data_IF_601333397339
#
_entry.id   IF_601333397339
#
_cell.length_a   1.000
_cell.length_b   1.000
_cell.length_c   1.000
_cell.angle_alpha   90.00
_cell.angle_beta   90.00
_cell.angle_gamma   90.00
#
_symmetry.space_group_name_H-M   'P 1'
#
loop_
_entity.id
_entity.type
_entity.pdbx_description
1 polymer ?
#
# COMPACT_ATOMS: atom_id res chain seq x y z
N UNK A 1 32.03 -4.47 -42.73
CA UNK A 1 30.51 -4.55 -43.08
C UNK A 1 29.96 -4.19 -41.34
N UNK A 2 30.27 -3.30 -41.22
CA UNK A 2 29.44 -3.09 -39.70
C UNK A 2 28.36 -2.81 -39.74
N UNK A 3 27.40 -4.26 -38.95
CA UNK A 3 26.24 -4.65 -38.67
C UNK A 3 25.89 -3.08 -37.85
N UNK A 4 24.70 -2.35 -38.33
CA UNK A 4 23.93 -1.24 -37.88
C UNK A 4 23.12 -1.38 -36.62
N UNK A 5 23.63 -1.56 -35.48
CA UNK A 5 22.23 -2.05 -34.40
C UNK A 5 21.25 -1.64 -35.17
N UNK A 6 20.13 -2.10 -34.92
CA UNK A 6 18.69 -1.53 -35.14
C UNK A 6 18.19 -0.69 -33.82
N UNK A 7 18.09 0.47 -34.24
CA UNK A 7 17.85 2.17 -33.23
C UNK A 7 16.27 1.39 -32.84
N UNK A 8 16.80 0.92 -31.06
CA UNK A 8 16.04 0.78 -30.10
C UNK A 8 15.14 2.15 -30.39
N UNK A 9 13.97 1.75 -30.75
CA UNK A 9 12.97 3.04 -30.97
C UNK A 9 12.21 3.14 -29.28
N UNK A 10 13.06 3.95 -28.78
CA UNK A 10 12.46 4.32 -27.91
C UNK A 10 11.42 5.08 -27.61
N UNK A 11 10.11 4.41 -28.03
CA UNK A 11 8.68 4.73 -27.69
C UNK A 11 8.98 5.32 -26.53
N UNK A 12 8.36 6.42 -26.65
CA UNK A 12 8.87 7.42 -25.10
C UNK A 12 7.48 6.97 -24.31
N UNK A 13 7.92 6.10 -23.39
CA UNK A 13 7.16 5.17 -22.16
C UNK A 13 6.84 6.02 -21.30
N UNK A 14 5.00 6.50 -21.24
CA UNK A 14 4.88 7.10 -20.15
C UNK A 14 4.16 6.03 -19.05
N UNK A 15 5.00 6.45 -17.81
CA UNK A 15 4.44 4.93 -17.16
C UNK A 15 3.23 4.91 -16.20
N UNK A 16 2.93 6.61 -16.02
CA UNK A 16 1.62 6.98 -15.76
C UNK A 16 0.39 6.25 -16.43
N UNK A 17 0.64 5.88 -18.01
CA UNK A 17 -0.58 5.69 -19.04
C UNK A 17 -0.64 3.87 -18.73
N UNK A 18 -1.96 3.15 -18.71
CA UNK A 18 -2.48 1.97 -18.72
C UNK A 18 -1.94 1.03 -20.04
N UNK A 19 -1.48 2.11 -21.07
CA UNK A 19 -1.00 1.84 -22.45
C UNK A 19 0.52 0.86 -22.17
N UNK A 20 0.73 -0.06 -22.74
CA UNK A 20 2.41 -0.92 -22.36
C UNK A 20 2.16 -1.94 -21.47
N UNK A 21 3.58 -2.39 -21.15
CA UNK A 21 3.76 -3.58 -20.17
C UNK A 21 5.24 -2.92 -19.06
N UNK A 22 4.54 -3.42 -18.21
CA UNK A 22 5.48 -3.51 -16.44
C UNK A 22 6.54 -4.89 -16.55
N UNK A 23 7.21 -4.81 -16.76
CA UNK A 23 8.03 -6.23 -15.49
C UNK A 23 7.25 -6.49 -14.26
N UNK A 24 8.38 -7.46 -13.85
CA UNK A 24 8.31 -7.73 -12.20
C UNK A 24 9.16 -6.97 -11.41
N UNK A 25 10.33 -6.35 -11.70
CA UNK A 25 10.96 -5.53 -11.02
C UNK A 25 10.39 -3.51 -11.23
N UNK A 26 9.80 -3.41 -12.69
CA UNK A 26 9.54 -2.07 -13.29
C UNK A 26 7.90 -2.02 -11.74
N UNK A 27 6.96 -2.96 -11.87
CA UNK A 27 6.23 -2.92 -11.18
C UNK A 27 5.95 -2.63 -9.72
N UNK A 28 7.19 -3.34 -8.91
CA UNK A 28 7.90 -3.72 -7.75
C UNK A 28 8.16 -2.14 -7.29
N UNK A 29 8.92 -1.68 -8.40
CA UNK A 29 9.65 -0.48 -7.66
C UNK A 29 8.39 0.97 -8.24
N UNK A 30 7.59 0.75 -9.30
CA UNK A 30 6.44 1.92 -9.48
C UNK A 30 5.93 1.61 -8.18
N UNK A 31 5.81 0.61 -7.47
CA UNK A 31 4.34 0.46 -6.45
C UNK A 31 5.21 1.20 -5.27
N UNK A 32 6.50 0.44 -5.03
CA UNK A 32 7.39 1.68 -4.02
C UNK A 32 7.61 3.01 -4.49
N UNK A 33 8.07 3.55 -5.30
CA UNK A 33 8.08 4.76 -5.49
C UNK A 33 6.64 5.42 -5.43
N UNK A 34 5.22 5.01 -5.88
CA UNK A 34 4.14 5.98 -5.82
C UNK A 34 3.57 5.85 -3.97
N UNK A 35 4.38 4.80 -3.06
CA UNK A 35 3.98 4.57 -1.94
C UNK A 35 4.58 5.42 -1.14
N UNK A 36 6.04 5.72 -1.32
CA UNK A 36 6.84 6.90 -1.17
C UNK A 36 6.00 8.24 -0.68
N UNK A 37 5.94 8.15 -2.45
CA UNK A 37 5.06 9.67 -2.56
C UNK A 37 3.98 9.93 -2.41
N UNK A 38 3.31 8.91 -1.74
CA UNK A 38 1.65 8.85 -1.04
C UNK A 38 2.01 9.14 0.59
N UNK A 39 3.26 8.78 0.97
CA UNK A 39 3.37 8.99 2.27
C UNK A 39 3.65 9.87 3.07
N UNK A 40 4.70 10.68 1.74
CA UNK A 40 5.24 12.38 1.85
C UNK A 40 4.25 13.59 1.28
N UNK A 41 2.92 12.63 0.40
CA UNK A 41 1.89 13.97 0.37
C UNK A 41 1.32 13.89 1.67
N UNK A 42 0.79 12.42 2.30
CA UNK A 42 0.00 12.54 3.32
C UNK A 42 0.80 13.14 4.92
N UNK A 43 1.77 13.33 4.48
CA UNK A 43 2.60 13.91 5.94
C UNK A 43 2.76 15.19 5.64
N UNK A 44 2.94 15.91 4.30
CA UNK A 44 2.97 17.12 4.03
C UNK A 44 1.16 17.86 4.39
N UNK A 45 0.47 16.55 4.08
CA UNK A 45 -0.97 17.53 4.12
C UNK A 45 -1.53 17.36 6.15
N UNK A 46 -0.91 16.74 6.24
CA UNK A 46 -1.07 16.02 8.31
C UNK A 46 -0.14 17.42 8.46
N UNK A 47 0.83 17.96 8.41
CA UNK A 47 1.92 19.25 8.62
C UNK A 47 0.46 20.46 8.44
N UNK A 48 0.66 20.74 7.09
CA UNK A 48 -0.56 21.71 6.32
C UNK A 48 -1.68 22.11 7.60
N UNK A 49 -2.19 20.96 8.02
CA UNK A 49 -3.52 21.03 9.04
C UNK A 49 -2.88 21.02 10.13
N UNK A 50 -2.14 20.68 10.49
CA UNK A 50 -1.83 20.70 11.60
C UNK A 50 -0.96 22.12 12.00
N UNK A 51 -0.60 23.07 11.57
CA UNK A 51 0.39 23.89 10.97
C UNK A 51 -1.33 25.27 11.14
N UNK A 52 -2.11 24.98 10.47
CA UNK A 52 -3.12 25.68 10.25
C UNK A 52 -4.51 25.65 11.36
N UNK A 53 -4.44 24.55 12.22
CA UNK A 53 -4.97 24.41 13.21
C UNK A 53 -4.30 25.29 14.69
N UNK A 54 -3.15 25.10 14.83
CA UNK A 54 -2.44 25.87 15.26
C UNK A 54 -2.33 27.40 15.19
N UNK A 55 -2.25 27.90 13.88
CA UNK A 55 -2.62 29.45 13.77
C UNK A 55 -4.16 29.19 14.40
N UNK A 56 -5.22 28.72 13.65
CA UNK A 56 -6.52 29.22 14.06
C UNK A 56 -7.04 29.33 15.51
N UNK A 57 -6.28 28.53 16.29
CA UNK A 57 -6.62 28.34 18.10
C UNK A 57 -5.62 29.32 18.67
N UNK A 58 -4.67 30.20 18.28
CA UNK A 58 -3.73 30.80 18.80
C UNK A 58 -2.59 30.25 19.51
N UNK A 59 -2.20 29.30 18.75
CA UNK A 59 -1.23 28.23 19.41
C UNK A 59 -1.70 27.59 20.30
N UNK A 60 -3.19 27.50 21.07
CA UNK A 60 -3.39 26.49 21.78
C UNK A 60 -3.92 25.63 21.48
N UNK A 61 -2.96 24.07 21.58
CA UNK A 61 -3.15 22.75 21.23
C UNK A 61 -4.05 22.21 21.99
N UNK A 62 -4.47 22.35 23.16
CA UNK A 62 -5.21 21.82 24.07
C UNK A 62 -6.97 22.00 23.20
N UNK A 63 -7.20 22.85 22.69
CA UNK A 63 -8.49 22.87 21.52
C UNK A 63 -8.90 21.88 20.94
N UNK A 64 -10.07 21.31 20.59
CA UNK A 64 -10.50 20.59 20.14
C UNK A 64 -10.47 21.05 18.39
N UNK A 65 -10.42 20.60 17.55
CA UNK A 65 -9.94 21.27 15.76
C UNK A 65 -11.47 21.06 15.78
N UNK A 66 -12.05 22.24 14.67
CA UNK A 66 -13.41 22.55 14.36
C UNK A 66 -13.48 21.19 13.48
N UNK A 67 -15.28 21.24 13.12
CA UNK A 67 -15.82 20.26 12.71
C UNK A 67 -15.59 20.86 11.13
N UNK A 68 -15.62 21.82 10.53
CA UNK A 68 -14.87 22.28 8.99
C UNK A 68 -13.07 22.08 8.82
N UNK A 69 -12.69 21.88 10.13
CA UNK A 69 -11.30 21.46 9.66
C UNK A 69 -11.26 20.11 9.37
N UNK A 70 -11.90 19.06 10.56
CA UNK A 70 -12.00 17.89 10.23
C UNK A 70 -12.24 17.53 9.36
N UNK A 71 -13.63 18.47 8.48
CA UNK A 71 -13.88 17.86 7.18
C UNK A 71 -13.26 17.87 6.07
N UNK A 72 -12.69 19.34 5.51
CA UNK A 72 -11.80 19.11 5.14
C UNK A 72 -10.31 18.31 5.18
N UNK A 73 -9.92 17.97 6.08
CA UNK A 73 -8.52 17.42 6.13
C UNK A 73 -9.58 15.54 5.53
N UNK A 74 -10.28 15.38 6.12
CA UNK A 74 -10.80 13.79 5.48
C UNK A 74 -11.69 13.72 4.22
N UNK A 75 -11.74 14.79 3.54
CA UNK A 75 -11.94 15.40 1.69
C UNK A 75 -10.59 15.59 1.55
N UNK A 76 -9.18 16.01 1.54
CA UNK A 76 -8.41 15.98 1.29
C UNK A 76 -7.33 14.37 1.25
N UNK A 77 -7.78 13.86 2.44
CA UNK A 77 -7.18 12.63 2.62
C UNK A 77 -8.02 11.41 1.51
N UNK A 78 -9.41 11.68 1.45
CA UNK A 78 -10.23 10.70 0.40
C UNK A 78 -9.67 10.73 -0.88
N UNK A 79 -9.26 11.96 -1.29
CA UNK A 79 -9.30 12.62 -2.77
C UNK A 79 -7.71 11.70 -3.13
N UNK A 80 -6.70 12.06 -1.88
CA UNK A 80 -5.09 11.23 -2.56
C UNK A 80 -5.68 9.56 -2.45
N UNK A 81 -6.24 9.38 -1.57
CA UNK A 81 -6.67 7.45 -1.67
C UNK A 81 -7.11 7.27 -2.94
N UNK A 82 -8.30 8.13 -3.53
CA UNK A 82 -8.40 7.60 -5.00
C UNK A 82 -7.53 7.78 -5.96
N UNK A 83 -6.75 8.63 -5.49
CA UNK A 83 -5.67 9.17 -6.44
C UNK A 83 -4.45 7.52 -6.64
N UNK A 84 -4.19 7.81 -5.80
CA UNK A 84 -3.87 6.14 -5.56
C UNK A 84 -4.15 5.09 -5.78
N UNK A 85 -5.11 4.78 -5.43
CA UNK A 85 -6.03 3.85 -6.13
C UNK A 85 -6.00 3.29 -7.47
N UNK A 86 -6.06 4.45 -8.51
CA UNK A 86 -5.97 4.61 -9.62
C UNK A 86 -4.75 4.51 -9.86
N UNK A 87 -3.66 4.89 -9.46
CA UNK A 87 -2.37 4.86 -10.31
C UNK A 87 -1.87 3.21 -9.95
N UNK A 88 -2.35 2.79 -8.60
CA UNK A 88 -1.96 1.02 -8.40
C UNK A 88 -3.17 0.02 -9.16
N UNK A 89 -4.13 0.85 -9.43
CA UNK A 89 -4.89 -0.08 -11.16
C UNK A 89 -3.94 0.18 -12.01
N UNK A 90 -3.20 0.97 -12.52
CA UNK A 90 -2.80 1.33 -13.87
C UNK A 90 -1.16 0.56 -13.76
N UNK A 91 -0.39 0.41 -12.63
CA UNK A 91 0.72 -0.38 -12.67
C UNK A 91 -0.28 -2.01 -12.70
N UNK A 92 -1.14 -2.33 -12.23
CA UNK A 92 -1.43 -3.74 -12.07
C UNK A 92 -1.70 -4.19 -13.69
N UNK A 93 -2.73 -3.02 -14.17
CA UNK A 93 -2.92 -3.38 -15.52
C UNK A 93 -1.85 -3.48 -16.47
N UNK A 94 -0.68 -3.24 -17.00
CA UNK A 94 0.73 -2.98 -17.38
C UNK A 94 1.38 -4.12 -16.98
N UNK A 95 1.07 -4.91 -16.03
CA UNK A 95 2.06 -5.64 -15.40
C UNK A 95 0.99 -7.32 -15.87
N UNK A 96 -0.24 -7.13 -15.97
CA UNK A 96 -1.40 -8.08 -16.37
C UNK A 96 -1.42 -8.10 -18.26
N UNK A 97 -0.90 -6.58 -18.76
CA UNK A 97 -0.90 -6.92 -19.67
C UNK A 97 0.64 -6.95 -20.35
N UNK A 98 1.57 -7.35 -19.46
CA UNK A 98 2.99 -8.06 -19.40
C UNK A 98 2.62 -9.89 -19.45
N UNK A 99 1.89 -10.55 -18.62
CA UNK A 99 1.57 -11.58 -19.02
C UNK A 99 0.68 -12.08 -20.03
N UNK A 100 0.02 -11.10 -21.24
CA UNK A 100 -0.83 -10.80 -22.04
C UNK A 100 -1.71 -11.73 -21.32
N UNK A 101 -2.65 -11.10 -20.21
CA UNK A 101 -4.15 -11.30 -19.04
C UNK A 101 -4.62 -9.22 -20.28
N UNK A 102 -5.79 -9.69 -19.51
CA UNK A 102 -6.86 -8.72 -19.70
C UNK A 102 -6.79 -7.53 -18.60
N UNK A 103 -6.67 -6.53 -18.40
CA UNK A 103 -6.76 -5.18 -17.74
C UNK A 103 -7.51 -5.39 -16.78
N UNK A 104 -8.77 -5.96 -17.08
CA UNK A 104 -10.37 -5.87 -15.87
C UNK A 104 -9.84 -7.39 -14.48
N UNK A 105 -8.54 -8.20 -14.67
CA UNK A 105 -8.61 -9.12 -13.18
C UNK A 105 -7.44 -7.89 -12.59
N UNK A 106 -7.40 -6.72 -12.60
CA UNK A 106 -6.83 -5.75 -11.59
C UNK A 106 -7.71 -5.80 -10.92
N UNK A 107 -9.33 -5.69 -10.90
CA UNK A 107 -10.33 -5.63 -10.28
C UNK A 107 -10.26 -6.69 -8.89
N UNK A 108 -9.71 -7.71 -9.51
CA UNK A 108 -9.51 -8.51 -8.11
C UNK A 108 -8.81 -7.98 -7.11
N UNK A 109 -8.12 -7.18 -7.30
CA UNK A 109 -7.86 -6.03 -6.44
C UNK A 109 -8.53 -5.15 -5.21
N UNK A 110 -9.78 -5.00 -5.81
CA UNK A 110 -10.92 -4.68 -4.87
C UNK A 110 -11.36 -5.61 -3.79
N UNK A 111 -10.85 -6.96 -3.79
CA UNK A 111 -11.48 -8.07 -3.13
C UNK A 111 -10.78 -8.34 -1.84
N UNK A 112 -10.68 -8.24 -0.60
CA UNK A 112 -9.26 -8.14 0.26
C UNK A 112 -8.66 -9.82 0.06
N UNK A 113 -9.70 -10.92 0.80
CA UNK A 113 -8.88 -12.13 0.46
C UNK A 113 -8.15 -12.52 -1.11
N UNK A 114 -9.47 -12.53 -1.86
CA UNK A 114 -8.62 -12.84 -3.18
C UNK A 114 -7.67 -11.78 -3.29
N UNK A 115 -7.51 -10.55 -3.43
CA UNK A 115 -6.72 -9.28 -3.22
C UNK A 115 -5.17 -9.88 -3.04
N UNK A 116 -4.51 -10.82 -2.01
CA UNK A 116 -3.85 -11.42 -1.41
C UNK A 116 -3.06 -12.15 -2.40
N UNK A 117 -3.89 -13.42 -2.85
CA UNK A 117 -3.64 -14.23 -3.67
C UNK A 117 -2.99 -14.04 -4.93
N UNK A 118 -3.71 -12.66 -5.54
CA UNK A 118 -3.67 -12.43 -6.53
C UNK A 118 -2.28 -11.06 -6.56
N UNK A 119 -1.93 -10.57 -5.94
CA UNK A 119 -0.87 -10.02 -5.54
C UNK A 119 0.16 -10.71 -5.57
N UNK A 120 0.28 -12.12 -5.12
CA UNK A 120 1.74 -13.07 -5.31
C UNK A 120 1.70 -13.54 -6.38
N UNK A 121 0.75 -13.46 -7.49
CA UNK A 121 0.35 -14.51 -8.54
C UNK A 121 0.63 -13.06 -9.86
N UNK A 122 0.69 -12.00 -9.30
CA UNK A 122 1.39 -10.77 -10.30
C UNK A 122 2.56 -10.21 -9.76
N UNK A 123 3.08 -10.83 -8.75
CA UNK A 123 4.47 -10.43 -7.86
C UNK A 123 5.51 -11.82 -8.48
N UNK A 124 4.82 -12.53 -8.78
CA UNK A 124 5.68 -14.11 -9.03
C UNK A 124 5.47 -14.65 -10.94
N UNK A 125 4.47 -14.31 -11.07
CA UNK A 125 3.95 -15.01 -12.38
C UNK A 125 4.93 -14.54 -13.66
N UNK A 126 5.50 -15.20 -14.70
CA UNK A 126 6.55 -14.10 -15.62
C UNK A 126 5.46 -13.86 -16.51
N UNK A 127 6.58 -12.72 -17.26
CA UNK A 127 6.07 -11.99 -18.52
C UNK A 127 5.94 -12.91 -19.75
N UNK A 128 5.29 -12.54 -20.79
CA UNK A 128 5.59 -13.17 -22.42
C UNK A 128 6.97 -12.66 -22.52
N UNK A 129 7.48 -13.52 -23.47
CA UNK A 129 8.79 -13.26 -23.73
C UNK A 129 8.16 -12.76 -25.54
N UNK A 130 8.99 -11.74 -25.99
CA UNK A 130 8.96 -11.09 -27.24
C UNK A 130 7.56 -10.47 -27.39
N UNK A 131 6.82 -9.84 -27.75
CA UNK A 131 5.94 -9.28 -28.56
C UNK A 131 4.81 -9.85 -28.38
N UNK A 132 3.83 -9.01 -27.50
CA UNK A 132 2.41 -9.32 -27.84
C UNK A 132 1.43 -8.38 -27.68
N UNK A 133 0.28 -8.57 -27.43
CA UNK A 133 -0.93 -7.99 -28.17
C UNK A 133 -1.09 -6.17 -27.32
N UNK A 134 -0.43 -5.92 -26.11
CA UNK A 134 0.04 -4.58 -25.82
C UNK A 134 1.38 -4.39 -26.38
N UNK A 135 1.96 -4.72 -26.90
CA UNK A 135 3.14 -4.48 -27.62
C UNK A 135 4.58 -5.06 -27.48
N UNK A 136 5.94 -4.62 -27.50
CA UNK A 136 7.56 -5.10 -27.34
C UNK A 136 7.69 -5.31 -25.54
N UNK A 137 8.49 -5.77 -25.13
CA UNK A 137 8.49 -6.23 -23.73
C UNK A 137 9.61 -4.77 -23.54
N UNK A 138 9.02 -3.96 -22.33
CA UNK A 138 9.74 -2.82 -22.08
C UNK A 138 11.50 -3.28 -20.86
N UNK A 139 12.39 -2.51 -21.76
CA UNK A 139 13.04 -2.96 -20.65
C UNK A 139 13.34 -2.19 -19.60
N UNK A 140 13.72 -2.91 -18.28
CA UNK A 140 13.69 -2.37 -17.22
C UNK A 140 15.17 -1.36 -17.16
N UNK A 141 14.43 -0.12 -16.28
CA UNK A 141 15.90 0.99 -16.09
C UNK A 141 16.50 0.12 -14.61
N UNK A 142 17.60 0.49 -14.86
CA UNK A 142 18.50 0.02 -13.59
C UNK A 142 17.67 0.62 -12.39
N UNK A 143 17.73 1.86 -12.33
CA UNK A 143 16.83 2.22 -11.13
C UNK A 143 15.66 1.81 -10.36
N UNK A 144 14.69 1.32 -11.74
CA UNK A 144 13.65 0.43 -11.09
C UNK A 144 13.99 -1.30 -11.12
N UNK A 145 15.17 -1.31 -11.63
CA UNK A 145 16.00 -2.84 -11.02
C UNK A 145 16.09 -3.29 -8.64
N UNK A 146 17.31 -1.56 -9.01
CA UNK A 146 17.48 -1.39 -7.76
C UNK A 146 16.41 -1.39 -6.65
N UNK A 147 15.02 -0.31 -6.83
CA UNK A 147 14.08 0.19 -5.96
C UNK A 147 13.00 -1.24 -5.90
N UNK A 148 12.85 -2.33 -6.70
CA UNK A 148 12.44 -3.61 -7.03
C UNK A 148 12.79 -4.29 -6.10
N UNK A 149 14.18 -4.59 -5.81
CA UNK A 149 14.63 -5.40 -4.88
C UNK A 149 14.64 -4.98 -3.79
N UNK A 150 15.08 -3.60 -3.59
CA UNK A 150 14.64 -3.11 -2.52
C UNK A 150 13.19 -3.01 -2.04
N UNK A 151 12.15 -2.75 -2.70
CA UNK A 151 10.98 -3.17 -1.84
C UNK A 151 10.38 -4.62 -1.63
N UNK A 152 11.57 -5.88 -2.69
CA UNK A 152 10.76 -6.95 -2.71
C UNK A 152 11.67 -7.46 -1.33
N UNK A 153 12.67 -6.82 -0.47
CA UNK A 153 13.41 -7.20 0.57
C UNK A 153 12.55 -6.66 1.63
N UNK A 154 12.09 -5.64 1.42
CA UNK A 154 11.83 -4.33 2.82
C UNK A 154 10.30 -4.87 3.43
N UNK A 155 9.65 -5.33 2.45
CA UNK A 155 7.84 -5.61 2.46
C UNK A 155 8.33 -6.70 3.77
N UNK A 156 8.61 -7.80 3.19
CA UNK A 156 8.40 -9.09 3.85
C UNK A 156 9.02 -8.32 5.60
N UNK A 157 9.96 -7.70 5.31
CA UNK A 157 11.20 -7.61 7.06
C UNK A 157 9.85 -6.69 7.57
N UNK A 158 9.40 -5.54 7.05
CA UNK A 158 8.39 -5.27 8.00
C UNK A 158 7.21 -5.57 8.67
N UNK A 159 6.72 -6.47 7.18
CA UNK A 159 5.36 -7.64 8.60
C UNK A 159 5.92 -7.93 9.30
N UNK A 160 7.37 -8.89 9.16
CA UNK A 160 7.83 -9.63 10.77
C UNK A 160 7.95 -8.13 11.57
N UNK A 161 8.22 -7.20 11.58
CA UNK A 161 8.65 -6.07 12.53
C UNK A 161 6.92 -5.63 13.11
N UNK A 162 6.31 -5.45 12.00
CA UNK A 162 4.65 -4.99 12.23
C UNK A 162 3.80 -6.18 13.11
N UNK A 163 4.25 -7.69 12.95
CA UNK A 163 3.63 -8.54 13.93
C UNK A 163 4.39 -8.98 15.05
N UNK A 164 5.45 -8.59 15.17
CA UNK A 164 6.38 -8.37 16.38
C UNK A 164 5.49 -7.09 17.30
N UNK A 165 5.42 -6.13 16.51
CA UNK A 165 5.04 -4.59 17.84
C UNK A 165 3.63 -5.27 17.56
N UNK A 166 2.90 -5.30 17.33
CA UNK A 166 1.13 -5.76 17.50
C UNK A 166 1.21 -7.32 18.58
N UNK A 167 2.05 -7.88 18.26
CA UNK A 167 2.27 -9.34 19.27
C UNK A 167 1.99 -8.64 20.67
N UNK A 168 3.59 -7.72 20.65
CA UNK A 168 3.99 -6.90 22.05
C UNK A 168 3.08 -6.35 22.99
N UNK A 169 1.96 -6.17 21.69
CA UNK A 169 0.80 -4.95 22.70
C UNK A 169 -0.60 -6.01 22.86
N UNK A 170 -0.91 -6.65 21.99
CA UNK A 170 -1.89 -7.63 22.18
C UNK A 170 -1.51 -8.85 23.25
N UNK A 171 -0.68 -9.13 23.64
CA UNK A 171 -0.01 -10.63 24.68
C UNK A 171 -0.60 -9.81 26.20
N UNK A 172 0.06 -8.64 26.44
CA UNK A 172 -0.25 -8.53 27.59
C UNK A 172 -1.60 -7.71 27.90
N UNK A 173 -2.64 -7.32 26.92
CA UNK A 173 -3.60 -6.92 26.77
C UNK A 173 -5.02 -7.94 27.20
N UNK A 174 -4.14 -9.12 26.25
CA UNK A 174 -5.02 -10.37 26.24
C UNK A 174 -5.02 -11.29 27.98
N UNK A 175 -3.72 -10.93 28.21
CA UNK A 175 -3.09 -11.47 29.89
C UNK A 175 -4.22 -10.69 30.74
N UNK A 176 -4.24 -9.28 30.74
CA UNK A 176 -4.74 -8.71 31.85
C UNK A 176 -6.40 -8.81 31.90
N UNK A 177 -7.04 -9.31 30.36
CA UNK A 177 -8.68 -9.56 30.35
C UNK A 177 -9.01 -10.40 30.56
N UNK A 178 -8.00 -11.44 30.72
CA UNK A 178 -8.21 -13.34 31.45
C UNK A 178 -8.59 -13.12 32.59
N UNK A 179 -7.21 -11.92 33.37
CA UNK A 179 -7.06 -11.68 34.93
C UNK A 179 -8.11 -10.97 35.43
N UNK A 180 -9.08 -10.58 34.84
CA UNK A 180 -10.08 -9.88 35.10
C UNK A 180 -11.29 -10.12 35.25
N UNK A 181 -11.15 -11.61 33.88
CA UNK A 181 -12.36 -12.26 34.02
C UNK A 181 -12.46 -13.44 35.31
N UNK A 182 -11.63 -14.17 35.52
CA UNK A 182 -11.54 -14.82 36.58
C UNK A 182 -11.65 -14.08 37.39
N UNK A 183 -11.09 -12.92 38.11
CA UNK A 183 -11.72 -12.18 39.23
C UNK A 183 -13.28 -12.05 39.52
N UNK A 184 -13.75 -11.86 38.63
CA UNK A 184 -14.95 -11.65 38.47
C UNK A 184 -15.74 -13.02 38.26
N UNK A 185 -15.83 -13.60 38.08
CA UNK A 185 -16.06 -15.41 38.67
C UNK A 185 -15.89 -15.60 39.99
N UNK A 186 -14.49 -15.21 40.16
CA UNK A 186 -14.42 -15.98 41.80
C UNK A 186 -15.13 -14.98 42.80
N UNK A 187 -15.91 -13.59 42.52
CA UNK A 187 -16.59 -12.85 42.78
C UNK A 187 -17.92 -13.36 43.14
N UNK A 188 -18.47 -13.52 41.97
CA UNK A 188 -19.90 -14.19 41.96
C UNK A 188 -19.89 -15.82 42.49
N UNK A 189 -19.38 -16.64 42.34
CA UNK A 189 -19.04 -17.48 43.47
C UNK A 189 -18.80 -17.42 44.95
N UNK A 190 -18.20 -16.55 45.51
CA UNK A 190 -18.27 -16.37 46.66
C UNK A 190 -19.32 -15.45 46.76
N UNK A 191 -19.91 -14.80 46.37
CA UNK A 191 -21.54 -14.46 46.64
C UNK A 191 -22.40 -15.26 46.88
N UNK A 192 -22.61 -16.14 45.93
CA UNK A 192 -23.54 -17.55 45.66
C UNK A 192 -22.80 -18.24 46.73
N UNK A 193 -21.78 -18.51 47.12
CA UNK A 193 -21.70 -18.96 48.39
C UNK A 193 -22.27 -18.28 49.76
N UNK A 194 -22.11 -17.27 49.52
CA UNK A 194 -22.84 -16.81 50.99
C UNK A 194 -24.19 -16.58 51.17
N UNK A 195 -24.94 -17.10 49.83
CA UNK A 195 -26.73 -17.12 50.02
C UNK A 195 -27.17 -18.30 50.76
N UNK A 196 -26.09 -19.16 50.97
CA UNK A 196 -26.11 -20.83 51.12
C UNK A 196 -25.88 -21.26 52.71
#
# INVERSE_FOLDING_TARGET
MQQMQPQHQATMDKPLSSAGRFSRLSYLAWTFLSGIVLNAVLVAIVVFFYIAYGVSSGGNFETEPSAGMMIGFGIAYIIILIAYLVYTFIFAIRRLHDCDQTGWLSLLLLVPLVSLFFLLYICIAKGTDGTNRYGVPRPTKEWERVMGIIYLVLIPLMMIVAIGVLSAIAIPAYQDYIERANQSQQQLLEEGRSYY
#
